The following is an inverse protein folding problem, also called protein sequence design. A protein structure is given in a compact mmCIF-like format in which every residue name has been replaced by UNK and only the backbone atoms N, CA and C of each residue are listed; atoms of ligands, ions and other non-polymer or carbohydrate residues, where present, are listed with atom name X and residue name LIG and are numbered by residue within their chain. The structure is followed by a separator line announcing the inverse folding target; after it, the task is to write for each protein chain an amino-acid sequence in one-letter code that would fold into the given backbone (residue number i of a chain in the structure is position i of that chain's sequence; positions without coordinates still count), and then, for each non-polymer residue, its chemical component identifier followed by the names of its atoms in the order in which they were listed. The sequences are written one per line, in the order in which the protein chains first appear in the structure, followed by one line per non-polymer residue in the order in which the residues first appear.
data_IF_152252299881
#
_entry.id   IF_152252299881
#
_cell.length_a   1.000
_cell.length_b   1.000
_cell.length_c   1.000
_cell.angle_alpha   90.00
_cell.angle_beta   90.00
_cell.angle_gamma   90.00
#
_symmetry.space_group_name_H-M   'P 1'
#
loop_
_entity.id
_entity.type
_entity.pdbx_description
1 polymer ?
#
# COMPACT_ATOMS: atom_id res chain seq x y z
N UNK A 1 32.22 32.45 -26.54
CA UNK A 1 32.36 31.12 -26.81
C UNK A 1 31.38 30.38 -25.65
N UNK A 2 29.95 30.48 -25.82
CA UNK A 2 28.91 29.50 -26.37
C UNK A 2 29.11 28.10 -25.75
N UNK A 3 28.27 28.23 -24.77
CA UNK A 3 26.79 26.75 -24.64
C UNK A 3 27.54 25.45 -24.81
N UNK A 4 27.93 25.12 -23.61
CA UNK A 4 28.22 23.14 -23.18
C UNK A 4 27.52 23.39 -21.98
N UNK A 5 26.20 23.36 -21.68
CA UNK A 5 25.40 23.59 -20.38
C UNK A 5 24.24 22.47 -20.79
N UNK A 6 24.11 21.70 -21.85
CA UNK A 6 23.08 21.04 -22.66
C UNK A 6 22.86 19.51 -22.49
N UNK A 7 23.94 18.82 -21.69
CA UNK A 7 23.92 17.38 -21.53
C UNK A 7 24.66 17.12 -20.87
N UNK A 8 24.99 17.27 -19.37
CA UNK A 8 25.35 16.30 -18.38
C UNK A 8 24.17 14.94 -18.76
N UNK A 9 25.15 13.75 -19.06
CA UNK A 9 24.30 13.02 -19.22
C UNK A 9 23.71 12.17 -17.53
N UNK A 10 22.52 12.09 -17.79
CA UNK A 10 22.28 11.82 -16.14
C UNK A 10 22.83 9.58 -15.96
N UNK A 11 22.99 9.97 -14.80
CA UNK A 11 24.01 9.36 -14.05
C UNK A 11 22.99 7.71 -13.89
N UNK A 12 23.31 6.44 -13.51
CA UNK A 12 22.78 5.41 -13.31
C UNK A 12 21.92 5.61 -11.94
N UNK A 13 22.20 6.34 -10.93
CA UNK A 13 21.83 7.05 -9.59
C UNK A 13 20.92 7.86 -10.46
N UNK A 14 20.63 8.97 -10.95
CA UNK A 14 19.41 9.63 -11.13
C UNK A 14 18.64 9.11 -12.05
N UNK A 15 18.89 8.11 -13.06
CA UNK A 15 17.75 7.51 -13.32
C UNK A 15 16.97 6.16 -12.72
N UNK A 16 17.86 5.58 -11.81
CA UNK A 16 17.16 4.82 -10.42
C UNK A 16 16.09 5.70 -9.53
N UNK A 17 16.60 6.88 -9.23
CA UNK A 17 15.43 8.15 -8.38
C UNK A 17 14.85 8.27 -9.16
N UNK A 18 14.75 8.71 -10.65
CA UNK A 18 13.74 9.07 -10.82
C UNK A 18 12.61 8.10 -11.49
N UNK A 19 13.10 6.55 -11.17
CA UNK A 19 11.96 5.62 -11.70
C UNK A 19 11.34 5.19 -10.51
N UNK A 20 12.17 5.12 -9.17
CA UNK A 20 10.94 5.43 -7.67
C UNK A 20 10.16 6.32 -7.60
N UNK A 21 10.47 7.67 -8.28
CA UNK A 21 9.52 8.86 -8.10
C UNK A 21 8.54 8.36 -8.63
N UNK A 22 8.59 7.69 -10.25
CA UNK A 22 7.55 7.72 -10.75
C UNK A 22 6.41 6.09 -10.33
N UNK A 23 7.35 5.29 -9.87
CA UNK A 23 6.74 4.02 -9.42
C UNK A 23 5.95 4.69 -7.88
N UNK A 24 6.46 5.75 -7.44
CA UNK A 24 6.22 6.48 -5.76
C UNK A 24 4.77 7.03 -6.35
N UNK A 25 4.39 7.78 -7.27
CA UNK A 25 3.46 8.14 -7.87
C UNK A 25 1.89 7.55 -8.27
N UNK A 26 2.73 6.42 -8.90
CA UNK A 26 1.78 5.63 -9.63
C UNK A 26 1.15 4.41 -8.14
N UNK A 27 1.73 4.27 -7.63
CA UNK A 27 1.44 3.53 -6.27
C UNK A 27 0.37 5.06 -5.44
N UNK A 28 1.01 5.83 -5.52
CA UNK A 28 -0.23 7.06 -5.15
C UNK A 28 -0.89 7.33 -5.71
N UNK A 29 -1.37 7.26 -6.56
CA UNK A 29 -2.78 7.48 -7.68
C UNK A 29 -3.74 6.08 -7.21
N UNK A 30 -2.96 4.93 -7.09
CA UNK A 30 -3.51 3.72 -7.31
C UNK A 30 -4.48 3.66 -5.60
N UNK A 31 -3.71 3.97 -4.34
CA UNK A 31 -4.84 4.42 -3.16
C UNK A 31 -5.24 5.79 -2.98
N UNK A 32 -4.99 6.68 -4.17
CA UNK A 32 -5.95 7.40 -3.65
C UNK A 32 -7.26 7.44 -4.27
N UNK A 33 -7.85 6.05 -5.50
CA UNK A 33 -8.84 5.66 -5.64
C UNK A 33 -9.51 5.08 -4.34
N UNK A 34 -8.32 4.00 -4.14
CA UNK A 34 -8.92 3.12 -3.06
C UNK A 34 -9.70 4.55 -1.74
N UNK A 35 -8.57 5.41 -1.17
CA UNK A 35 -9.04 6.22 -0.28
C UNK A 35 -10.38 6.38 -0.93
N UNK A 36 -10.97 7.26 -2.22
CA UNK A 36 -11.72 7.90 -2.77
C UNK A 36 -13.33 7.06 -3.08
N UNK A 37 -12.53 5.50 -3.05
CA UNK A 37 -14.18 4.67 -3.24
C UNK A 37 -14.48 4.62 -1.97
N UNK A 38 -13.69 4.41 -0.89
CA UNK A 38 -13.83 4.32 0.51
C UNK A 38 -14.79 5.80 1.30
N UNK A 39 -14.15 6.30 1.12
CA UNK A 39 -14.50 7.56 1.83
C UNK A 39 -15.75 8.43 1.18
N UNK A 40 -15.46 8.74 0.11
CA UNK A 40 -16.76 9.50 -0.92
C UNK A 40 -18.41 9.55 -0.42
N UNK A 41 -18.67 7.75 -0.47
CA UNK A 41 -19.90 7.69 -0.20
C UNK A 41 -20.07 7.06 1.38
N UNK A 42 -18.74 7.19 2.02
CA UNK A 42 -18.96 5.43 2.99
C UNK A 42 -19.73 4.59 3.12
N UNK A 43 -19.89 3.97 1.65
CA UNK A 43 -20.49 2.73 1.91
C UNK A 43 -19.54 1.50 2.26
N UNK A 44 -18.38 1.57 2.37
CA UNK A 44 -17.68 0.71 2.85
C UNK A 44 -17.85 1.08 4.19
N UNK A 45 -17.88 1.85 5.07
CA UNK A 45 -17.79 1.73 6.86
C UNK A 45 -19.01 1.61 7.18
N UNK A 46 -20.01 2.20 6.29
CA UNK A 46 -21.67 2.36 7.28
C UNK A 46 -22.41 1.48 6.51
N UNK A 47 -22.18 1.39 5.21
CA UNK A 47 -23.02 0.77 3.91
C UNK A 47 -22.93 -1.06 3.51
N UNK A 48 -22.16 -1.43 4.54
CA UNK A 48 -21.99 -2.83 4.78
C UNK A 48 -21.03 -3.70 3.85
N UNK A 49 -19.97 -2.41 3.10
CA UNK A 49 -18.98 -2.60 2.15
C UNK A 49 -17.66 -3.47 3.29
N UNK A 50 -17.63 -3.48 4.71
CA UNK A 50 -16.66 -4.20 5.34
C UNK A 50 -17.04 -5.20 5.52
N UNK A 51 -18.56 -5.73 5.86
CA UNK A 51 -19.30 -6.87 5.89
C UNK A 51 -18.79 -7.41 4.94
N UNK A 52 -19.27 -7.17 4.26
CA UNK A 52 -19.08 -8.03 2.99
C UNK A 52 -16.99 -8.75 2.56
N UNK A 53 -16.43 -7.82 2.88
CA UNK A 53 -14.96 -8.18 2.67
C UNK A 53 -14.67 -9.10 3.47
N UNK A 54 -14.74 -8.88 5.04
CA UNK A 54 -14.80 -10.02 6.27
C UNK A 54 -15.49 -10.98 5.80
N UNK A 55 -17.21 -11.06 6.15
CA UNK A 55 -17.55 -12.18 5.55
C UNK A 55 -16.68 -12.98 4.64
N UNK A 56 -16.28 -12.24 3.20
CA UNK A 56 -15.83 -13.15 2.03
C UNK A 56 -14.44 -13.47 2.57
N UNK A 57 -13.95 -13.32 3.41
CA UNK A 57 -12.45 -13.66 3.84
C UNK A 57 -12.47 -14.98 4.44
N UNK A 58 -13.83 -14.39 5.41
CA UNK A 58 -13.90 -15.77 6.23
C UNK A 58 -14.63 -17.19 6.17
N UNK A 59 -15.39 -16.95 5.17
CA UNK A 59 -16.27 -17.67 4.29
C UNK A 59 -15.59 -18.17 2.96
N UNK A 60 -14.55 -17.76 2.25
CA UNK A 60 -13.75 -18.29 1.19
C UNK A 60 -12.61 -19.13 2.15
N UNK A 61 -12.43 -19.05 3.18
CA UNK A 61 -10.95 -19.77 4.12
C UNK A 61 -9.44 -18.95 3.31
N UNK A 62 -9.88 -18.03 2.72
CA UNK A 62 -8.83 -16.91 2.32
C UNK A 62 -7.69 -16.27 3.47
N UNK A 63 -8.14 -16.72 4.55
CA UNK A 63 -7.36 -15.65 5.82
C UNK A 63 -6.32 -17.25 6.11
N UNK A 64 -5.27 -16.76 6.64
CA UNK A 64 -4.16 -17.35 7.08
C UNK A 64 -5.35 -17.98 8.07
N UNK A 65 -4.75 -19.55 8.79
CA UNK A 65 -5.10 -19.87 9.70
C UNK A 65 -5.00 -19.27 11.17
N UNK A 66 -4.09 -19.04 11.61
CA UNK A 66 -3.25 -18.21 12.59
C UNK A 66 -4.15 -16.65 12.52
N UNK A 67 -4.24 -16.28 11.81
CA UNK A 67 -5.08 -14.79 11.46
C UNK A 67 -6.53 -14.56 11.36
N UNK A 68 -7.22 -15.98 11.66
CA UNK A 68 -8.22 -16.13 11.06
C UNK A 68 -9.06 -15.47 12.58
N UNK A 69 -8.62 -16.04 14.04
CA UNK A 69 -9.14 -15.89 14.95
C UNK A 69 -9.11 -14.11 15.50
N UNK A 70 -8.13 -13.65 15.22
CA UNK A 70 -8.11 -12.03 14.99
C UNK A 70 -8.73 -11.43 14.13
N UNK A 71 -9.33 -11.88 12.88
CA UNK A 71 -10.49 -11.33 12.24
C UNK A 71 -11.84 -11.27 12.69
N UNK A 72 -12.28 -12.87 13.43
CA UNK A 72 -13.66 -12.72 14.36
C UNK A 72 -13.45 -12.43 15.84
N UNK A 73 -12.28 -12.10 16.44
CA UNK A 73 -12.61 -11.99 17.86
C UNK A 73 -12.11 -10.43 17.72
N UNK A 74 -11.43 -9.99 17.18
CA UNK A 74 -11.08 -8.45 17.00
C UNK A 74 -11.61 -7.03 16.39
N UNK A 75 -11.82 -8.11 14.61
CA UNK A 75 -12.12 -7.04 13.82
C UNK A 75 -13.31 -6.98 13.91
N UNK A 76 -14.00 -8.13 13.96
CA UNK A 76 -15.59 -8.50 13.32
C UNK A 76 -16.75 -7.40 14.15
N UNK A 77 -16.01 -7.57 15.61
CA UNK A 77 -16.82 -6.57 16.46
C UNK A 77 -16.67 -5.17 16.66
N UNK A 78 -15.43 -4.98 16.31
CA UNK A 78 -15.39 -3.59 15.43
C UNK A 78 -15.23 -3.31 14.51
N UNK A 79 -15.78 -3.92 13.47
CA UNK A 79 -15.79 -3.43 11.97
C UNK A 79 -15.97 -1.91 11.58
N UNK A 80 -16.76 -1.12 12.12
CA UNK A 80 -16.68 0.13 11.89
C UNK A 80 -15.10 1.21 11.99
N UNK A 81 -14.91 0.67 13.30
CA UNK A 81 -13.01 1.21 13.49
C UNK A 81 -12.33 0.88 12.34
N UNK A 82 -12.08 -0.09 12.06
CA UNK A 82 -11.62 -0.74 11.39
C UNK A 82 -11.82 -0.36 10.10
N UNK A 83 -12.67 -0.39 9.77
CA UNK A 83 -12.74 0.31 8.42
C UNK A 83 -12.13 1.65 8.43
N UNK A 84 -12.81 2.88 9.30
CA UNK A 84 -12.29 3.90 9.39
C UNK A 84 -10.38 3.56 9.17
N UNK A 85 -9.98 3.14 10.17
CA UNK A 85 -8.54 2.64 9.94
C UNK A 85 -8.19 2.35 8.64
N UNK A 86 -8.84 1.41 7.87
CA UNK A 86 -8.04 1.21 6.44
C UNK A 86 -8.34 2.25 5.63
N UNK A 87 -9.50 2.93 5.36
CA UNK A 87 -9.56 4.35 4.90
C UNK A 87 -9.22 5.00 4.94
N UNK A 88 -8.51 5.64 6.15
CA UNK A 88 -7.66 6.50 6.82
C UNK A 88 -6.29 6.21 6.32
N UNK A 89 -5.79 5.44 6.78
CA UNK A 89 -4.36 4.87 5.94
C UNK A 89 -4.34 5.02 4.71
N UNK A 90 -4.93 4.20 3.90
CA UNK A 90 -5.01 4.46 2.67
C UNK A 90 -4.86 5.75 1.85
N UNK A 91 -5.67 6.78 2.44
CA UNK A 91 -5.83 8.37 2.31
C UNK A 91 -4.56 8.77 2.69
N UNK A 92 -3.96 8.30 3.89
CA UNK A 92 -2.55 8.76 3.78
C UNK A 92 -1.36 8.49 3.27
N UNK A 93 -1.62 7.56 2.92
CA UNK A 93 0.00 6.74 2.10
C UNK A 93 -0.56 7.53 0.95
N UNK A 94 -1.96 7.56 0.48
CA UNK A 94 -1.79 8.20 -0.99
C UNK A 94 -1.85 9.58 -1.17
N UNK A 95 -1.82 10.55 0.23
CA UNK A 95 -1.23 11.83 0.25
C UNK A 95 0.20 11.75 0.34
N UNK A 96 0.93 10.55 1.26
CA UNK A 96 2.56 11.16 1.25
C UNK A 96 2.59 10.29 -0.32
N UNK A 97 2.59 9.64 -0.72
CA UNK A 97 2.79 9.03 -2.05
C UNK A 97 2.56 10.37 -3.25
N UNK A 98 1.78 10.79 -3.31
CA UNK A 98 1.38 12.24 -4.36
C UNK A 98 2.78 12.85 -4.17
N UNK A 99 2.25 13.67 -2.52
CA UNK A 99 3.12 14.63 -2.24
C UNK A 99 4.64 14.20 -1.81
N UNK A 100 5.25 13.44 -1.88
CA UNK A 100 6.17 12.92 -1.11
C UNK A 100 6.74 13.23 -0.45
N UNK A 101 5.86 13.66 0.66
CA UNK A 101 5.49 13.94 1.96
C UNK A 101 5.60 12.93 2.89
N UNK A 102 6.66 12.64 4.27
CA UNK A 102 7.23 12.10 4.94
C UNK A 102 6.90 10.14 4.70
N UNK A 103 7.56 9.94 3.47
CA UNK A 103 7.58 9.12 2.21
C UNK A 103 7.66 7.67 3.17
N UNK A 104 8.54 7.67 4.01
CA UNK A 104 9.44 6.82 5.02
C UNK A 104 8.01 6.38 5.85
N UNK A 105 7.46 7.03 6.14
CA UNK A 105 6.14 7.39 7.48
C UNK A 105 5.40 6.51 6.75
N UNK A 106 4.82 7.31 5.36
CA UNK A 106 3.28 6.70 4.66
C UNK A 106 4.03 4.83 4.20
N UNK A 107 5.30 5.05 3.56
CA UNK A 107 5.46 3.31 3.53
C UNK A 107 5.47 2.20 4.79
N UNK A 108 5.83 2.52 5.98
CA UNK A 108 5.32 2.06 7.19
C UNK A 108 4.03 1.59 6.87
N UNK A 109 3.12 2.67 6.89
CA UNK A 109 1.94 2.14 7.19
C UNK A 109 1.36 1.77 5.90
N UNK A 110 1.91 2.06 4.89
CA UNK A 110 1.51 0.95 3.62
C UNK A 110 1.80 -0.62 3.39
N UNK A 111 3.06 -0.55 4.03
CA UNK A 111 3.67 -1.93 5.04
C UNK A 111 2.91 -2.76 5.79
N UNK A 112 2.22 -2.17 6.45
CA UNK A 112 1.33 -2.86 7.99
C UNK A 112 -0.01 -3.24 6.91
N UNK A 113 -0.46 -2.09 6.41
CA UNK A 113 -1.86 -2.86 5.92
C UNK A 113 -1.41 -3.48 4.71
N UNK A 114 -0.33 -3.62 3.83
CA UNK A 114 -0.61 -4.71 2.89
C UNK A 114 -0.44 -6.38 3.65
N UNK A 115 0.37 -6.15 4.93
CA UNK A 115 0.68 -7.25 5.43
C UNK A 115 -0.12 -7.58 6.10
N UNK A 116 -1.54 -7.24 6.26
CA UNK A 116 -2.90 -7.39 7.26
C UNK A 116 -3.81 -7.98 6.34
N UNK A 117 -3.43 -7.21 4.71
CA UNK A 117 -4.35 -8.19 3.98
C UNK A 117 -4.08 -8.65 3.35
N UNK A 118 -2.49 -9.31 3.15
CA UNK A 118 -2.13 -10.53 2.44
C UNK A 118 -2.46 -11.58 3.92
N UNK A 119 -2.74 -11.35 5.04
CA UNK A 119 -2.44 -12.26 6.18
C UNK A 119 -4.50 -12.53 6.08
N UNK A 120 -5.12 -11.43 5.87
CA UNK A 120 -7.10 -11.80 5.76
C UNK A 120 -7.24 -12.35 4.31
N UNK A 121 -6.43 -12.47 3.17
CA UNK A 121 -6.99 -12.48 2.21
C UNK A 121 -6.40 -13.43 0.93
N UNK A 122 -4.76 -13.62 1.07
CA UNK A 122 -4.00 -14.26 0.46
C UNK A 122 -3.59 -15.98 0.67
N UNK A 123 -3.98 -16.43 1.83
CA UNK A 123 -4.16 -18.28 2.11
C UNK A 123 -4.62 -18.73 1.16
N UNK A 124 -4.16 -19.57 0.08
CA UNK A 124 -4.93 -20.45 -1.03
C UNK A 124 -4.77 -21.81 -0.61
N UNK A 125 -5.14 -22.36 1.07
CA UNK A 125 -5.47 -23.30 1.49
C UNK A 125 -4.28 -24.13 1.89
N UNK A 126 -4.62 -25.53 2.57
CA UNK A 126 -3.46 -26.26 3.49
C UNK A 126 -2.99 -27.19 2.64
N UNK A 127 -3.14 -27.64 1.33
CA UNK A 127 -2.86 -28.76 0.17
C UNK A 127 -2.38 -28.02 -0.26
N UNK A 128 -1.95 -26.35 -1.07
CA UNK A 128 -1.72 -25.75 -2.55
C UNK A 128 -0.33 -25.79 -2.56
N UNK A 129 0.03 -25.93 -3.52
CA UNK A 129 1.51 -26.21 -4.18
C UNK A 129 2.34 -24.82 -3.24
N UNK A 130 3.62 -24.51 -3.06
CA UNK A 130 4.42 -23.17 -2.76
C UNK A 130 4.24 -22.53 -3.88
N UNK A 131 4.18 -22.46 -5.42
CA UNK A 131 4.00 -22.06 -6.23
C UNK A 131 2.74 -21.01 -6.28
N UNK A 132 1.45 -21.54 -5.50
CA UNK A 132 0.12 -21.06 -5.19
C UNK A 132 0.23 -20.15 -4.44
N UNK A 133 0.89 -20.13 -3.28
CA UNK A 133 1.22 -19.22 -2.34
C UNK A 133 1.64 -17.14 -2.81
N UNK A 134 2.67 -17.68 -3.88
CA UNK A 134 3.02 -16.43 -4.59
C UNK A 134 1.73 -15.98 -5.35
N UNK A 135 1.60 -16.57 -6.38
CA UNK A 135 0.21 -16.38 -7.05
C UNK A 135 -0.91 -15.79 -6.16
N UNK A 136 -1.38 -16.14 -5.21
CA UNK A 136 -2.25 -16.09 -4.21
C UNK A 136 -2.09 -14.37 -3.84
N UNK A 137 -0.76 -14.27 -3.68
CA UNK A 137 -0.40 -12.90 -2.53
C UNK A 137 0.06 -12.39 -3.40
N UNK A 138 -0.01 -11.86 -4.91
CA UNK A 138 -0.11 -10.96 -5.93
C UNK A 138 -0.36 -9.58 -5.92
N UNK A 139 -1.59 -9.60 -5.13
CA UNK A 139 -2.09 -8.50 -4.96
C UNK A 139 -1.46 -7.42 -3.81
N UNK A 140 -1.04 -8.03 -3.08
CA UNK A 140 -0.69 -7.43 -1.92
C UNK A 140 1.13 -7.42 -1.59
N UNK A 141 1.68 -8.64 -1.94
CA UNK A 141 3.27 -8.57 -1.83
C UNK A 141 3.88 -8.06 -2.66
N UNK A 142 3.35 -7.17 -4.21
CA UNK A 142 3.93 -6.82 -5.15
C UNK A 142 4.06 -4.89 -3.81
N UNK A 143 2.75 -4.94 -3.76
CA UNK A 143 2.61 -3.41 -3.08
C UNK A 143 3.40 -3.07 -1.42
N UNK A 144 3.57 -4.44 -0.75
CA UNK A 144 4.55 -4.19 0.05
C UNK A 144 5.84 -4.22 -0.31
N UNK A 145 6.54 -4.65 -1.11
CA UNK A 145 7.67 -4.74 -1.48
C UNK A 145 8.10 -3.42 -1.97
N UNK A 146 7.10 -2.86 -3.09
CA UNK A 146 7.38 -1.16 -3.15
C UNK A 146 7.25 -0.17 -1.73
N UNK A 147 6.05 -0.46 -0.88
CA UNK A 147 7.04 0.13 0.26
C UNK A 147 8.00 -0.12 0.78
N UNK A 148 8.66 -1.76 1.21
CA UNK A 148 9.90 -1.61 1.55
C UNK A 148 10.77 -0.88 0.73
N UNK A 149 10.89 -1.01 -0.63
CA UNK A 149 11.85 -0.45 -1.61
C UNK A 149 11.39 1.07 -1.67
N UNK A 150 10.62 2.06 -1.05
CA UNK A 150 10.64 3.25 -0.41
C UNK A 150 10.86 3.88 0.62
N UNK A 151 10.60 2.79 1.50
CA UNK A 151 11.06 2.96 3.12
C UNK A 151 12.48 3.07 3.20
N UNK A 152 13.16 2.17 2.42
CA UNK A 152 14.71 2.18 2.41
C UNK A 152 15.55 3.12 1.02
N UNK A 153 14.94 3.27 -0.04
CA UNK A 153 15.50 3.72 -0.98
C UNK A 153 14.88 5.61 -1.07
N UNK A 154 14.59 5.75 -0.06
CA UNK A 154 13.93 7.65 0.66
C UNK A 154 13.24 8.00 -0.97
N UNK A 155 12.19 7.52 -1.32
CA UNK A 155 11.93 7.82 -2.31
C UNK A 155 10.83 9.02 -2.45
N UNK A 156 11.27 9.94 -1.43
CA UNK A 156 10.78 11.43 -1.29
C UNK A 156 11.68 11.85 -1.71
N UNK A 157 13.26 11.55 -1.83
CA UNK A 157 13.79 13.02 -2.18
C UNK A 157 13.91 13.46 -3.75
N UNK A 158 13.11 12.69 -4.84
CA UNK A 158 12.83 13.35 -5.93
C UNK A 158 11.58 13.38 -6.24
N UNK A 159 11.62 14.24 -6.54
CA UNK A 159 9.89 14.86 -7.48
C UNK A 159 9.07 15.13 -5.56
N UNK A 160 9.78 14.63 -4.30
CA UNK A 160 8.63 14.72 -3.76
C UNK A 160 9.15 16.01 -2.91
N UNK A 161 8.28 16.05 -1.69
CA UNK A 161 8.59 17.68 -0.90
C UNK A 161 9.59 16.98 0.50
N UNK A 162 9.86 15.80 0.75
CA UNK A 162 11.17 15.28 1.75
C UNK A 162 12.32 15.31 1.00
N UNK A 163 12.73 15.91 -0.25
CA UNK A 163 13.78 16.58 -0.74
C UNK A 163 14.04 17.89 -0.96
N UNK A 164 13.07 18.64 -0.71
CA UNK A 164 13.12 20.06 -0.25
C UNK A 164 13.20 20.67 1.29
N UNK A 165 12.39 19.76 2.05
CA UNK A 165 12.65 20.27 3.27
C UNK A 165 13.02 19.15 4.15
N UNK A 166 14.18 18.31 3.92
CA UNK A 166 14.46 17.34 5.01
C UNK A 166 16.23 17.06 4.69
N UNK A 167 16.50 17.89 3.45
CA UNK A 167 18.24 17.50 3.22
C UNK A 167 18.78 17.47 3.98
#
# INVERSE_FOLDING_TARGET
MSRNVYNAAMTPGDRAMIALAVARLAIGIFFFFFAQYKLADRKFIYGGGIDFWLNKFLSSGSAYPFYRGFLQDVILPRKVLFAWLVSLAEAGIAFSMLTGLWVRFGSLVGFFLMLHLLFASDYPGPNARVWQYFGASLSHAILLIFFAVFFFADAGMVWGLDGLLFK
#
